data_IF_611416621090
#
_entry.id   IF_611416621090
#
_cell.length_a   1.000
_cell.length_b   1.000
_cell.length_c   1.000
_cell.angle_alpha   90.00
_cell.angle_beta   90.00
_cell.angle_gamma   90.00
#
_symmetry.space_group_name_H-M   'P 1'
#
loop_
_entity.id
_entity.type
_entity.pdbx_description
1 polymer ?
#
# COMPACT_ATOMS: atom_id res chain seq x y z
N UNK A 1 -19.02 4.82 11.01
CA UNK A 1 -20.07 4.76 9.91
C UNK A 1 -18.70 4.74 9.10
N UNK A 2 -18.90 3.62 8.34
CA UNK A 2 -17.85 2.95 7.18
C UNK A 2 -18.54 3.69 5.78
N UNK A 3 -17.68 4.73 5.35
CA UNK A 3 -18.10 5.35 4.15
C UNK A 3 -17.71 4.60 3.08
N UNK A 4 -18.70 4.35 2.40
CA UNK A 4 -18.95 3.31 1.11
C UNK A 4 -18.42 4.26 0.17
N UNK A 5 -16.94 4.35 -0.57
CA UNK A 5 -16.81 4.91 -1.63
C UNK A 5 -17.31 4.56 -2.98
N UNK A 6 -16.80 5.44 -3.50
CA UNK A 6 -17.43 5.31 -4.94
C UNK A 6 -16.21 4.42 -6.00
N UNK A 7 -16.80 3.30 -6.83
CA UNK A 7 -15.95 2.96 -7.90
C UNK A 7 -16.66 2.71 -9.26
N UNK A 8 -16.05 2.78 -10.27
CA UNK A 8 -17.01 3.01 -11.62
C UNK A 8 -16.23 1.32 -11.88
N UNK A 9 -17.19 0.45 -12.77
CA UNK A 9 -16.99 -0.26 -13.72
C UNK A 9 -16.45 0.12 -14.91
N UNK A 10 -15.64 -0.51 -15.05
CA UNK A 10 -14.75 -0.48 -16.42
C UNK A 10 -14.94 -1.70 -17.17
N UNK A 11 -15.71 -0.75 -18.75
CA UNK A 11 -16.01 -1.41 -19.75
C UNK A 11 -14.46 -2.09 -20.71
N UNK A 12 -13.98 -3.12 -20.33
CA UNK A 12 -13.45 -3.67 -20.84
C UNK A 12 -13.69 -3.63 -22.19
N UNK A 13 -14.13 -3.44 -23.20
CA UNK A 13 -14.04 -3.48 -24.16
C UNK A 13 -13.64 -2.21 -24.66
N UNK A 14 -13.57 -1.15 -24.33
CA UNK A 14 -13.60 0.00 -24.27
C UNK A 14 -11.95 0.65 -23.80
N UNK A 15 -11.55 0.17 -22.83
CA UNK A 15 -10.55 0.18 -21.83
C UNK A 15 -9.25 -0.13 -22.56
N UNK A 16 -8.17 1.38 -22.30
CA UNK A 16 -7.54 1.36 -22.81
C UNK A 16 -6.43 0.70 -22.76
N UNK A 17 -6.19 -0.32 -21.51
CA UNK A 17 -5.93 -1.46 -21.30
C UNK A 17 -6.12 -3.17 -21.53
N UNK A 18 -7.10 -3.02 -22.28
CA UNK A 18 -7.80 -4.11 -22.48
C UNK A 18 -7.00 -5.68 -22.77
N UNK A 19 -6.11 -5.23 -23.64
CA UNK A 19 -5.23 -5.91 -24.18
C UNK A 19 -4.18 -6.81 -23.17
N UNK A 20 -3.68 -5.82 -22.04
CA UNK A 20 -2.96 -6.46 -21.08
C UNK A 20 -3.58 -7.15 -20.27
N UNK A 21 -4.76 -6.49 -20.06
CA UNK A 21 -5.90 -7.00 -18.82
C UNK A 21 -6.12 -8.31 -19.86
N UNK A 22 -6.63 -8.67 -21.13
CA UNK A 22 -6.45 -9.79 -20.94
C UNK A 22 -5.30 -10.81 -21.54
N UNK A 23 -4.43 -10.61 -21.98
CA UNK A 23 -3.15 -11.46 -21.71
C UNK A 23 -2.65 -12.00 -20.24
N UNK A 24 -2.93 -10.64 -19.27
CA UNK A 24 -2.09 -11.70 -17.71
C UNK A 24 -2.88 -11.84 -16.85
N UNK A 25 -4.77 -11.50 -16.68
CA UNK A 25 -5.35 -12.39 -16.65
C UNK A 25 -5.15 -13.90 -16.77
N UNK A 26 -5.00 -14.46 -17.58
CA UNK A 26 -5.15 -15.88 -17.88
C UNK A 26 -3.48 -16.45 -18.04
N UNK A 27 -3.04 -15.83 -16.74
CA UNK A 27 -1.40 -16.46 -16.44
C UNK A 27 -2.24 -17.28 -14.91
N UNK A 28 -1.54 -18.21 -14.74
CA UNK A 28 -1.84 -18.94 -13.57
C UNK A 28 -1.55 -17.63 -11.97
N UNK A 29 -0.40 -17.18 -12.08
CA UNK A 29 0.48 -16.46 -11.62
C UNK A 29 0.17 -14.68 -12.71
N UNK A 30 -0.19 -13.85 -12.50
CA UNK A 30 -0.30 -12.35 -12.87
C UNK A 30 0.40 -11.50 -11.76
N UNK A 31 1.13 -11.96 -10.64
CA UNK A 31 1.82 -11.31 -9.88
C UNK A 31 3.21 -10.82 -9.96
N UNK A 32 3.61 -9.84 -9.81
CA UNK A 32 4.89 -9.22 -10.04
C UNK A 32 5.39 -8.88 -8.83
N UNK A 33 6.87 -8.75 -8.46
CA UNK A 33 7.80 -8.33 -7.28
C UNK A 33 8.73 -7.57 -7.78
N UNK A 34 8.81 -6.26 -7.41
CA UNK A 34 9.56 -5.65 -7.42
C UNK A 34 10.31 -4.64 -6.46
N UNK A 35 11.41 -4.82 -6.05
CA UNK A 35 12.09 -4.30 -4.88
C UNK A 35 13.26 -3.03 -5.49
N UNK A 36 13.04 -2.03 -4.85
CA UNK A 36 13.97 -0.78 -5.03
C UNK A 36 14.14 -0.19 -3.43
N UNK A 37 15.07 0.72 -3.44
CA UNK A 37 15.52 1.65 -2.46
C UNK A 37 14.67 2.82 -2.93
N UNK A 38 14.40 4.07 -1.78
CA UNK A 38 14.15 5.28 -1.46
C UNK A 38 14.79 5.92 -0.91
N UNK A 39 14.78 7.05 -1.26
CA UNK A 39 15.83 8.04 -0.40
C UNK A 39 15.18 8.83 0.29
N UNK A 40 15.65 8.52 1.68
CA UNK A 40 14.85 9.47 3.15
C UNK A 40 15.60 10.05 3.82
N UNK A 41 17.05 10.31 3.42
CA UNK A 41 17.66 10.99 3.68
C UNK A 41 17.62 12.45 4.08
N UNK A 42 16.53 13.24 3.89
CA UNK A 42 15.85 14.35 4.41
C UNK A 42 14.73 14.02 5.37
N UNK A 43 13.71 13.43 5.13
CA UNK A 43 12.41 13.28 5.83
C UNK A 43 13.33 12.13 6.90
N UNK A 44 13.65 11.20 6.94
CA UNK A 44 13.66 10.54 8.48
C UNK A 44 14.66 11.43 9.27
N UNK A 45 15.50 11.93 9.06
CA UNK A 45 15.65 13.08 10.28
C UNK A 45 14.96 13.87 11.06
N UNK A 46 14.13 14.75 9.75
CA UNK A 46 13.20 15.34 9.74
C UNK A 46 12.10 15.22 10.78
N UNK A 47 11.58 13.53 10.15
CA UNK A 47 10.61 12.90 11.71
C UNK A 47 11.40 12.81 12.52
N UNK A 48 12.40 12.53 12.93
CA UNK A 48 13.35 11.95 14.09
C UNK A 48 12.92 13.54 14.63
N UNK A 49 13.66 14.50 14.18
CA UNK A 49 13.66 16.12 14.92
C UNK A 49 12.10 16.82 15.43
N UNK A 50 11.43 16.33 14.80
CA UNK A 50 10.01 16.74 15.22
C UNK A 50 9.44 15.80 15.84
N UNK A 51 9.75 14.27 16.68
CA UNK A 51 9.56 13.74 17.67
C UNK A 51 8.03 12.49 17.27
N UNK A 52 8.16 12.68 15.55
CA UNK A 52 7.74 11.76 14.96
C UNK A 52 7.18 10.74 14.93
N UNK A 53 6.69 9.87 14.40
CA UNK A 53 6.79 8.40 13.86
C UNK A 53 6.96 8.37 12.25
N UNK A 54 8.29 7.87 12.25
CA UNK A 54 8.60 7.81 10.63
C UNK A 54 8.03 6.62 9.55
N UNK A 55 7.31 5.30 10.21
CA UNK A 55 6.46 5.10 9.47
C UNK A 55 5.25 5.21 9.42
N UNK A 56 4.81 6.95 9.93
CA UNK A 56 3.90 7.12 9.17
C UNK A 56 3.68 7.84 8.06
N UNK A 57 5.16 8.61 8.20
CA UNK A 57 5.85 9.48 6.98
C UNK A 57 5.79 8.65 5.73
N UNK A 58 6.39 7.52 5.75
CA UNK A 58 6.51 6.82 4.46
C UNK A 58 4.83 6.00 4.25
N UNK A 59 4.08 5.79 5.32
CA UNK A 59 3.15 4.88 4.88
C UNK A 59 2.19 5.91 4.22
N UNK A 60 2.01 7.13 4.20
CA UNK A 60 1.11 8.69 3.82
C UNK A 60 1.91 8.45 2.57
N UNK A 61 3.38 8.49 3.03
CA UNK A 61 3.94 9.03 1.13
C UNK A 61 3.50 7.99 0.39
N UNK A 62 3.55 6.50 0.77
CA UNK A 62 3.13 5.72 -0.51
C UNK A 62 1.55 5.39 -0.49
N UNK A 63 0.75 5.25 0.46
CA UNK A 63 -0.48 5.81 0.22
C UNK A 63 -0.97 6.87 -0.43
N UNK A 64 -0.40 8.58 -0.30
CA UNK A 64 -0.66 9.17 -1.24
C UNK A 64 -0.02 8.95 -2.36
N UNK A 65 0.64 8.38 -2.72
CA UNK A 65 1.23 8.01 -3.94
C UNK A 65 0.76 6.75 -5.10
N UNK A 66 0.10 6.02 -4.29
CA UNK A 66 -1.37 5.06 -4.79
C UNK A 66 -2.16 5.51 -5.33
N UNK A 67 -2.55 7.28 -4.86
CA UNK A 67 -3.62 7.65 -5.05
C UNK A 67 -3.51 8.57 -6.24
N UNK A 68 -2.17 8.94 -6.53
CA UNK A 68 -1.97 9.67 -7.37
C UNK A 68 -1.33 8.94 -8.49
N UNK A 69 -1.14 7.24 -8.98
CA UNK A 69 -1.07 6.89 -9.95
C UNK A 69 -2.36 5.89 -9.99
N UNK A 70 -2.68 6.14 -11.18
CA UNK A 70 -4.17 5.74 -11.39
C UNK A 70 -3.81 3.86 -11.60
N UNK A 71 -3.12 3.44 -11.81
CA UNK A 71 -3.04 1.99 -11.76
C UNK A 71 -2.97 1.47 -10.64
N UNK A 72 -2.49 1.98 -10.02
CA UNK A 72 -2.82 1.50 -8.64
C UNK A 72 -4.25 1.41 -8.06
N UNK A 73 -5.04 1.65 -8.41
CA UNK A 73 -6.60 1.79 -7.80
C UNK A 73 -7.38 0.87 -8.63
N UNK A 74 -7.01 0.47 -10.06
CA UNK A 74 -7.64 -0.74 -10.14
C UNK A 74 -7.99 -1.69 -9.91
N UNK A 75 -9.34 -2.65 -9.47
CA UNK A 75 -9.30 -4.09 -8.66
C UNK A 75 -10.14 -4.39 -9.96
N UNK A 76 -9.87 -6.33 -9.61
CA UNK A 76 -11.11 -7.09 -9.78
C UNK A 76 -12.16 -7.58 -8.51
N UNK A 77 -13.12 -7.14 -8.41
CA UNK A 77 -14.31 -7.33 -7.33
C UNK A 77 -14.51 -8.56 -7.29
N UNK A 78 -15.60 -8.76 -6.48
CA UNK A 78 -16.03 -10.32 -5.80
C UNK A 78 -16.92 -10.97 -7.34
N UNK A 79 -17.47 -9.74 -8.16
CA UNK A 79 -18.29 -10.56 -9.46
C UNK A 79 -17.45 -10.60 -10.43
N UNK A 80 -15.70 -10.64 -10.58
CA UNK A 80 -15.11 -10.54 -11.53
C UNK A 80 -15.19 -9.43 -12.23
N UNK A 81 -15.73 -8.05 -11.94
CA UNK A 81 -15.54 -6.97 -12.64
C UNK A 81 -14.36 -6.22 -12.33
N UNK A 82 -14.22 -5.71 -13.45
CA UNK A 82 -12.72 -4.37 -13.20
C UNK A 82 -13.43 -3.09 -13.07
N UNK A 83 -12.99 -3.00 -11.33
CA UNK A 83 -13.53 -1.73 -11.05
C UNK A 83 -12.13 -0.57 -10.72
N UNK A 84 -12.40 0.82 -10.84
CA UNK A 84 -11.64 1.78 -10.53
C UNK A 84 -11.82 2.63 -9.14
N UNK A 85 -11.12 2.51 -7.71
CA UNK A 85 -11.55 3.16 -6.98
C UNK A 85 -10.76 5.00 -7.19
N UNK A 86 -11.88 5.99 -6.66
CA UNK A 86 -10.98 7.29 -6.86
C UNK A 86 -10.34 7.65 -5.77
N UNK A 87 -10.49 6.75 -5.08
CA UNK A 87 -9.53 6.97 -3.67
C UNK A 87 -9.24 5.43 -2.95
N UNK A 88 -8.63 5.09 -2.48
CA UNK A 88 -7.77 3.82 -1.67
C UNK A 88 -7.06 4.00 -0.58
N UNK A 89 -7.87 2.90 0.56
CA UNK A 89 -6.71 3.66 2.08
C UNK A 89 -6.07 2.56 2.22
N UNK A 90 -5.21 2.53 2.95
CA UNK A 90 -4.13 1.38 3.51
C UNK A 90 -4.78 0.59 4.78
N UNK A 91 -4.16 -0.62 4.26
CA UNK A 91 -3.92 -1.45 5.88
C UNK A 91 -2.64 -2.06 6.00
N UNK A 92 -2.87 -1.70 7.55
CA UNK A 92 -1.42 -2.34 7.61
C UNK A 92 -1.35 -3.02 9.00
N UNK A 93 -0.26 -4.41 8.64
CA UNK A 93 -0.29 -4.94 10.70
C UNK A 93 0.20 -4.24 11.47
N UNK A 94 0.07 -4.08 12.88
CA UNK A 94 0.83 -3.23 13.44
C UNK A 94 0.84 -4.35 14.66
N UNK A 95 2.33 -4.31 15.25
CA UNK A 95 2.22 -5.42 16.11
C UNK A 95 2.43 -4.40 17.48
N UNK A 96 1.46 -5.98 18.55
CA UNK A 96 1.03 -5.50 19.77
C UNK A 96 2.17 -6.30 20.73
N UNK A 97 2.12 -5.79 21.52
CA UNK A 97 2.94 -6.75 23.10
C UNK A 97 2.29 -7.67 23.49
N UNK A 98 2.89 -9.06 23.30
CA UNK A 98 2.02 -9.91 23.80
C UNK A 98 1.34 -11.10 23.04
N UNK A 99 1.45 -10.50 21.83
CA UNK A 99 0.34 -10.59 20.41
C UNK A 99 1.47 -10.88 19.33
N UNK A 100 0.14 -11.20 18.12
CA UNK A 100 1.24 -11.73 17.01
C UNK A 100 1.06 -9.81 16.53
N UNK A 101 0.05 -9.72 15.90
CA UNK A 101 -0.43 -7.83 15.31
C UNK A 101 -1.62 -7.95 15.03
N UNK A 102 -2.10 -6.54 14.97
CA UNK A 102 -3.42 -6.28 14.59
C UNK A 102 -3.39 -5.51 13.24
N UNK A 103 -4.18 -6.20 12.17
CA UNK A 103 -3.98 -5.23 11.04
C UNK A 103 -5.22 -4.13 10.85
N UNK A 104 -4.72 -3.07 11.11
CA UNK A 104 -5.51 -1.97 10.70
C UNK A 104 -6.17 -1.11 9.51
N UNK A 105 -7.13 -0.34 9.27
CA UNK A 105 -7.55 0.04 8.17
C UNK A 105 -7.03 1.90 9.02
N UNK A 106 -6.26 2.72 7.84
CA UNK A 106 -6.21 3.93 7.72
C UNK A 106 -6.90 4.71 6.79
N UNK A 107 -7.29 5.74 7.14
CA UNK A 107 -8.47 6.23 5.68
C UNK A 107 -7.00 7.19 5.11
N UNK A 108 -7.66 7.64 3.83
CA UNK A 108 -6.22 8.57 3.07
C UNK A 108 -7.06 10.13 3.33
N UNK A 109 -6.24 10.82 3.79
CA UNK A 109 -6.66 12.29 3.86
C UNK A 109 -5.26 12.98 2.95
N UNK A 110 -5.88 14.23 1.78
CA UNK A 110 -4.87 14.26 1.46
C UNK A 110 -3.66 15.50 1.81
N UNK A 111 -4.36 16.03 3.24
CA UNK A 111 -3.45 17.15 4.07
C UNK A 111 -2.95 15.88 5.28
N UNK A 112 -1.78 16.10 5.25
CA UNK A 112 -0.60 15.23 5.98
C UNK A 112 -0.91 15.48 7.55
N UNK A 113 -1.38 16.82 7.52
CA UNK A 113 -1.63 16.44 9.69
C UNK A 113 -2.71 15.98 9.70
N UNK A 114 -3.61 15.68 9.39
CA UNK A 114 -4.91 15.34 9.56
C UNK A 114 -5.20 13.63 9.32
N UNK A 115 -4.02 13.54 8.16
CA UNK A 115 -3.61 11.84 8.24
C UNK A 115 -2.94 11.34 9.41
N UNK A 116 -2.09 12.04 9.77
CA UNK A 116 -1.21 11.62 10.64
C UNK A 116 -1.60 11.87 12.07
N UNK A 117 -2.82 12.78 12.00
CA UNK A 117 -3.43 12.69 13.69
C UNK A 117 -4.28 11.45 13.85
N UNK A 118 -4.84 11.11 12.64
CA UNK A 118 -5.96 10.06 12.62
C UNK A 118 -5.35 8.44 12.65
N UNK A 119 -4.49 8.23 11.55
CA UNK A 119 -3.21 7.36 11.75
C UNK A 119 -2.52 6.83 13.29
N UNK A 120 -1.65 8.26 13.70
CA UNK A 120 -1.27 7.87 15.15
C UNK A 120 -2.38 7.58 15.98
N UNK A 121 -3.80 7.96 15.85
CA UNK A 121 -4.41 7.64 16.99
C UNK A 121 -5.02 6.17 16.21
N UNK A 122 -5.00 5.53 15.76
CA UNK A 122 -5.79 4.11 15.33
C UNK A 122 -4.48 3.11 15.68
N UNK A 123 -3.19 3.62 15.40
CA UNK A 123 -2.46 2.69 15.30
C UNK A 123 -1.78 3.03 17.14
N UNK A 124 -1.67 3.79 17.85
CA UNK A 124 -2.02 3.74 19.02
C UNK A 124 -3.10 3.48 20.15
N UNK A 125 -4.35 2.72 19.30
CA UNK A 125 -5.60 3.03 19.78
C UNK A 125 -6.15 1.22 19.95
N UNK A 126 -5.19 0.38 19.87
CA UNK A 126 -5.51 -1.06 19.06
C UNK A 126 -6.29 -1.51 20.33
N UNK A 127 -7.71 -2.28 20.32
CA UNK A 127 -8.67 -2.86 21.03
C UNK A 127 -7.77 -4.15 21.98
N UNK A 128 -7.30 -3.62 23.08
CA UNK A 128 -6.99 -5.28 23.83
C UNK A 128 -7.50 -6.90 23.79
N UNK A 129 -8.92 -6.50 23.15
CA UNK A 129 -9.84 -7.79 22.57
C UNK A 129 -10.53 -7.49 21.54
N UNK A 130 -9.95 -8.54 20.51
CA UNK A 130 -10.53 -8.31 19.06
C UNK A 130 -10.07 -9.13 18.47
N UNK A 131 -10.61 -9.18 16.63
CA UNK A 131 -9.93 -10.06 15.72
C UNK A 131 -8.46 -9.33 14.92
N UNK A 132 -7.59 -9.94 15.17
CA UNK A 132 -6.08 -9.93 14.67
C UNK A 132 -6.35 -9.16 12.98
N UNK A 133 -7.30 -10.30 12.23
CA UNK A 133 -7.39 -10.43 10.70
C UNK A 133 -8.83 -9.39 10.64
N UNK A 134 -9.44 -8.46 11.35
CA UNK A 134 -10.84 -7.98 11.31
C UNK A 134 -11.37 -6.98 10.20
N UNK A 135 -10.12 -5.98 9.97
CA UNK A 135 -10.08 -5.44 9.01
C UNK A 135 -10.07 -6.43 7.11
N UNK A 136 -9.67 -7.40 7.32
CA UNK A 136 -9.04 -8.03 6.28
C UNK A 136 -10.56 -8.32 6.34
N UNK A 137 -10.88 -9.09 6.79
CA UNK A 137 -12.54 -9.68 6.80
C UNK A 137 -14.13 -8.69 6.32
N UNK A 138 -13.78 -7.83 6.82
CA UNK A 138 -14.77 -6.91 6.39
C UNK A 138 -14.10 -6.20 5.31
N UNK A 139 -13.08 -6.14 4.56
CA UNK A 139 -12.93 -6.17 2.59
C UNK A 139 -13.24 -6.98 2.58
N UNK A 140 -13.30 -8.28 2.30
CA UNK A 140 -13.34 -9.64 1.59
C UNK A 140 -14.55 -9.18 1.76
N UNK A 141 -15.86 -9.18 2.91
CA UNK A 141 -17.19 -9.29 2.60
C UNK A 141 -17.58 -8.43 1.84
N UNK A 142 -17.06 -6.62 1.79
CA UNK A 142 -17.05 -5.92 1.23
C UNK A 142 -16.92 -6.51 -0.49
N UNK A 143 -15.83 -7.20 -0.76
CA UNK A 143 -15.85 -7.32 -1.71
C UNK A 143 -15.34 -6.07 -2.35
N UNK A 144 -14.71 -4.84 -2.67
CA UNK A 144 -14.25 -4.51 -3.78
C UNK A 144 -12.87 -3.82 -3.51
N UNK A 145 -12.40 -4.12 -2.50
CA UNK A 145 -10.86 -3.96 -2.25
C UNK A 145 -10.03 -1.89 -2.30
N UNK A 146 -11.04 -1.87 -2.03
CA UNK A 146 -10.86 -0.07 -1.91
C UNK A 146 -9.52 -0.20 -0.89
N UNK A 147 -8.52 -0.66 -1.56
CA UNK A 147 -7.42 -0.23 0.09
C UNK A 147 -6.14 -0.95 -1.22
N UNK A 148 -5.09 -0.08 -0.12
CA UNK A 148 -3.46 -1.10 -0.36
C UNK A 148 -3.17 -1.57 0.97
N UNK A 149 -2.27 -2.92 0.87
CA UNK A 149 -1.71 -3.53 2.22
C UNK A 149 -0.11 -2.85 2.34
N UNK A 150 0.28 -2.55 3.23
CA UNK A 150 1.68 -2.36 3.77
C UNK A 150 1.92 -2.65 4.61
N UNK A 151 2.94 -4.03 4.90
CA UNK A 151 3.65 -4.24 5.74
C UNK A 151 4.96 -3.46 6.53
N UNK A 152 5.71 -3.67 7.31
CA UNK A 152 7.32 -3.17 8.15
C UNK A 152 7.90 -4.42 8.45
N UNK A 153 9.19 -4.44 8.40
CA UNK A 153 10.04 -5.29 8.33
C UNK A 153 11.59 -4.39 9.17
N UNK A 154 11.08 -3.39 9.99
CA UNK A 154 12.10 -2.11 10.32
C UNK A 154 13.81 -2.69 10.84
N UNK A 155 13.45 -4.16 11.16
CA UNK A 155 14.39 -4.96 11.85
C UNK A 155 15.87 -5.20 10.24
N UNK A 156 14.97 -5.44 9.20
CA UNK A 156 16.32 -5.96 8.05
C UNK A 156 15.93 -4.89 7.07
N UNK A 157 17.77 -4.89 6.39
CA UNK A 157 17.24 -4.21 5.17
C UNK A 157 17.53 -5.73 4.29
N UNK A 158 16.73 -5.29 3.68
CA UNK A 158 16.31 -6.51 2.09
C UNK A 158 16.50 -6.21 0.46
N UNK A 159 17.27 -6.70 -0.24
CA UNK A 159 17.11 -6.79 -1.57
C UNK A 159 16.43 -7.12 -2.23
N UNK A 160 15.22 -7.96 -1.45
CA UNK A 160 14.18 -9.10 -2.32
C UNK A 160 12.94 -9.22 -1.21
N UNK A 161 12.12 -9.63 -1.89
CA UNK A 161 10.53 -9.67 -0.74
C UNK A 161 9.58 -10.52 -1.62
N UNK A 162 9.11 -11.47 -1.13
CA UNK A 162 8.12 -12.18 -1.79
C UNK A 162 6.98 -12.35 -1.00
N UNK A 163 5.54 -12.32 -1.37
CA UNK A 163 4.70 -12.56 -0.41
C UNK A 163 3.89 -13.80 -0.81
N UNK A 164 3.37 -14.39 0.40
CA UNK A 164 2.21 -14.98 0.11
C UNK A 164 1.38 -14.93 -0.79
N UNK A 165 0.69 -15.74 -1.34
CA UNK A 165 -0.54 -15.30 -2.60
C UNK A 165 -1.91 -15.97 -1.97
N UNK A 166 -2.53 -15.87 -2.40
CA UNK A 166 -3.87 -16.32 -1.83
C UNK A 166 -4.43 -17.13 -3.23
N UNK A 167 -5.09 -18.48 -2.94
CA UNK A 167 -5.53 -19.20 -3.52
C UNK A 167 -6.22 -19.17 -4.81
N UNK A 168 -6.27 -19.43 -5.89
CA UNK A 168 -6.81 -18.92 -7.02
C UNK A 168 -8.53 -18.59 -6.89
N UNK A 169 -8.65 -19.26 -6.29
CA UNK A 169 -10.24 -19.49 -5.87
C UNK A 169 -10.83 -18.35 -4.55
N UNK A 170 -9.90 -17.52 -4.16
CA UNK A 170 -9.94 -16.48 -3.00
C UNK A 170 -9.32 -15.22 -3.67
N UNK A 171 -8.94 -14.44 -4.71
CA UNK A 171 -8.96 -13.62 -5.34
C UNK A 171 -8.70 -12.61 -4.71
N UNK A 172 -7.68 -11.91 -3.41
CA UNK A 172 -7.42 -10.70 -3.20
C UNK A 172 -6.25 -9.96 -4.57
N UNK A 173 -7.14 -8.63 -4.67
CA UNK A 173 -6.61 -7.93 -6.23
C UNK A 173 -6.27 -6.27 -5.47
N UNK A 174 -5.13 -6.81 -4.87
CA UNK A 174 -4.99 -5.12 -3.91
C UNK A 174 -2.97 -5.24 -3.89
N UNK A 175 -2.39 -4.25 -3.92
CA UNK A 175 -1.13 -3.79 -4.08
C UNK A 175 -0.25 -4.86 -2.58
N UNK A 176 0.65 -5.20 -2.66
CA UNK A 176 1.11 -5.79 -1.07
C UNK A 176 2.37 -5.10 -1.18
N UNK A 177 2.66 -4.44 -0.26
CA UNK A 177 4.05 -4.08 0.28
C UNK A 177 4.52 -3.76 1.50
N UNK A 178 6.00 -4.06 1.26
CA UNK A 178 6.66 -3.98 2.40
C UNK A 178 7.88 -3.13 2.84
N UNK A 179 7.77 -2.53 3.34
CA UNK A 179 8.66 -1.27 4.11
C UNK A 179 10.14 -2.07 5.04
N UNK A 180 11.29 -1.99 4.76
CA UNK A 180 12.66 -2.19 5.24
C UNK A 180 13.29 -1.47 6.36
N UNK A 181 14.29 -1.74 6.69
CA UNK A 181 15.13 -0.73 7.79
C UNK A 181 15.77 0.00 6.79
N UNK A 182 16.07 1.37 7.34
CA UNK A 182 16.51 3.05 6.86
C UNK A 182 17.99 2.24 6.85
N UNK A 183 19.14 2.79 6.02
CA UNK A 183 20.59 2.50 6.38
C UNK A 183 21.07 3.27 5.49
N UNK A 184 22.40 3.78 6.26
CA UNK A 184 22.98 4.62 5.20
C UNK A 184 24.22 3.82 4.10
N UNK A 185 23.74 4.49 2.96
CA UNK A 185 24.50 4.10 1.89
C UNK A 185 25.05 4.99 0.90
N UNK A 186 25.99 5.17 0.39
CA UNK A 186 27.00 6.22 -0.45
C UNK A 186 26.07 7.49 -0.15
N UNK A 187 26.62 8.06 1.34
CA UNK A 187 26.25 9.04 1.78
C UNK A 187 24.87 9.53 2.01
N UNK A 188 23.65 8.36 1.20
CA UNK A 188 22.12 8.95 1.59
C UNK A 188 21.69 7.89 2.95
N UNK A 189 20.46 7.93 3.09
CA UNK A 189 19.45 7.34 4.02
C UNK A 189 19.15 6.45 3.12
N UNK A 190 18.61 5.13 2.74
CA UNK A 190 18.17 4.67 2.17
C UNK A 190 17.10 3.45 2.63
N UNK A 191 15.90 3.17 2.28
CA UNK A 191 15.08 2.58 2.95
C UNK A 191 14.38 1.31 1.53
N UNK A 192 14.58 0.05 1.46
CA UNK A 192 14.20 -0.75 0.85
C UNK A 192 12.17 -0.60 0.72
N UNK A 193 12.34 -0.62 -0.49
CA UNK A 193 10.57 -1.33 -0.34
C UNK A 193 10.21 -2.41 -1.19
N UNK A 194 9.52 -2.96 -0.82
CA UNK A 194 9.53 -4.46 -2.07
C UNK A 194 7.52 -4.24 -2.62
N UNK A 195 6.96 -3.64 -3.49
CA UNK A 195 5.65 -4.02 -4.49
C UNK A 195 5.50 -4.97 -5.08
N UNK A 196 4.34 -6.13 -4.65
CA UNK A 196 3.73 -7.38 -5.37
C UNK A 196 2.29 -6.51 -6.10
N UNK A 197 2.48 -6.82 -7.03
CA UNK A 197 0.96 -5.77 -7.85
C UNK A 197 0.49 -6.97 -8.99
N UNK A 198 -0.70 -6.92 -9.14
CA UNK A 198 -1.07 -7.57 -10.76
C UNK A 198 -0.99 -7.09 -12.09
N UNK A 199 -0.44 -7.31 -12.40
CA UNK A 199 0.73 -7.20 -13.83
C UNK A 199 -0.72 -7.01 -14.94
N UNK A 200 -1.61 -7.46 -14.87
CA UNK A 200 -2.92 -7.33 -15.60
C UNK A 200 -3.29 -5.82 -15.53
N UNK A 201 -2.84 -5.13 -14.22
CA UNK A 201 -3.10 -3.73 -14.23
C UNK A 201 -2.01 -2.66 -13.89
N UNK A 202 -0.45 -2.86 -13.44
CA UNK A 202 0.20 -2.46 -13.19
C UNK A 202 1.82 -2.77 -13.92
N UNK A 203 2.35 -2.22 -15.16
CA UNK A 203 3.38 -2.43 -15.10
C UNK A 203 4.83 -1.66 -14.36
N UNK A 204 5.79 -2.63 -14.75
CA UNK A 204 6.81 -1.84 -14.58
C UNK A 204 7.46 -0.55 -14.12
N UNK A 205 6.75 0.77 -15.44
CA UNK A 205 6.95 2.27 -15.74
C UNK A 205 5.93 2.52 -14.58
N UNK A 206 4.98 1.73 -14.31
CA UNK A 206 3.86 2.70 -13.62
C UNK A 206 4.88 2.06 -11.87
N UNK A 207 5.24 1.53 -11.24
CA UNK A 207 6.12 1.08 -10.29
C UNK A 207 6.83 1.99 -10.02
N UNK A 208 7.67 2.38 -11.21
CA UNK A 208 9.25 3.32 -11.64
C UNK A 208 8.38 5.19 -11.13
N UNK A 209 7.16 4.97 -11.94
CA UNK A 209 6.70 6.33 -11.21
C UNK A 209 6.20 6.61 -10.08
N UNK A 210 5.48 5.51 -9.36
CA UNK A 210 5.04 5.16 -7.48
C UNK A 210 6.31 5.32 -7.01
N UNK A 211 7.67 4.98 -7.47
CA UNK A 211 8.98 5.04 -6.86
C UNK A 211 8.94 6.40 -6.15
N UNK A 212 9.21 7.29 -7.58
CA UNK A 212 9.54 8.53 -8.26
C UNK A 212 8.59 9.28 -6.79
N UNK A 213 7.17 9.14 -7.21
CA UNK A 213 6.17 9.77 -6.28
C UNK A 213 6.27 9.56 -4.76
N UNK A 214 6.74 8.51 -4.28
CA UNK A 214 6.87 8.56 -2.92
C UNK A 214 8.56 9.30 -2.29
N UNK A 215 9.48 9.48 -3.18
CA UNK A 215 11.06 9.98 -3.18
C UNK A 215 10.17 11.83 -3.00
N UNK A 216 9.52 11.79 -3.71
CA UNK A 216 8.91 13.66 -3.66
C UNK A 216 8.11 14.14 -2.92
N UNK A 217 7.10 12.96 -2.21
CA UNK A 217 5.92 13.62 -1.30
C UNK A 217 7.27 13.33 -0.29
N UNK A 218 8.01 12.62 0.50
CA UNK A 218 8.85 12.51 1.37
C UNK A 218 9.63 13.77 1.40
N UNK A 219 10.03 13.89 0.94
CA UNK A 219 10.69 15.42 0.69
C UNK A 219 9.99 16.47 0.65
N UNK A 220 8.69 16.98 0.21
CA UNK A 220 8.10 17.63 1.31
C UNK A 220 7.43 17.60 2.28
N UNK A 221 7.70 16.32 2.86
CA UNK A 221 7.00 15.78 4.26
C UNK A 221 8.54 16.49 5.34
N UNK A 222 9.54 16.71 4.49
CA UNK A 222 10.78 17.35 4.93
C UNK A 222 11.09 18.91 5.90
N UNK A 223 10.32 19.25 4.87
CA UNK A 223 10.22 21.01 4.39
C UNK A 223 9.39 21.91 5.37
#
# INVERSE_FOLDING_TARGET
>A
MILFRTHVIIDIETWERRDNYNFFRNFHNSWISITSEVDCTEAFPAAKAAKRSFFLYYLYAVLRAANEVKEFRFRTDKNGQVVYHDQVDIISPIAVPGKTFYTVRIPYHADFERFYAEAYHIVHNIPEEGDPYGAEKVIKEQGDFDIIQLSATPQLYFTSLTYTQMAPDHPLDYPLMNAGKVVPREGRLVMPIAFTVNHAFVDGAHIGQLFQKIEEILKELAQ
#
